data_IF_626663918554
#
_entry.id   IF_626663918554
#
_cell.length_a   1.000
_cell.length_b   1.000
_cell.length_c   1.000
_cell.angle_alpha   90.00
_cell.angle_beta   90.00
_cell.angle_gamma   90.00
#
_symmetry.space_group_name_H-M   'P 1'
#
loop_
_entity.id
_entity.type
_entity.pdbx_description
1 polymer ?
#
# COMPACT_ATOMS: atom_id res chain seq x y z
N UNK A 1 13.70 -18.96 -23.44
CA UNK A 1 12.60 -19.13 -23.27
C UNK A 1 12.89 -20.01 -21.88
N UNK A 2 14.18 -20.40 -21.26
CA UNK A 2 14.54 -20.34 -19.59
C UNK A 2 14.74 -19.08 -18.90
N UNK A 3 14.96 -18.27 -19.55
CA UNK A 3 15.72 -16.28 -19.10
C UNK A 3 14.29 -16.08 -18.06
N UNK A 4 13.41 -16.36 -19.14
CA UNK A 4 11.69 -15.38 -18.61
C UNK A 4 11.20 -16.42 -17.61
N UNK A 5 11.82 -17.92 -17.16
CA UNK A 5 10.94 -18.63 -15.60
C UNK A 5 11.91 -18.35 -14.61
N UNK A 6 12.81 -18.01 -15.15
CA UNK A 6 13.88 -17.09 -13.77
C UNK A 6 13.84 -15.97 -13.32
N UNK A 7 13.17 -15.43 -14.21
CA UNK A 7 12.99 -13.99 -14.17
C UNK A 7 11.36 -13.94 -13.12
N UNK A 8 10.57 -14.90 -13.67
CA UNK A 8 9.32 -14.70 -12.87
C UNK A 8 9.63 -15.52 -11.50
N UNK A 9 10.62 -16.05 -11.55
CA UNK A 9 10.67 -16.62 -9.46
C UNK A 9 11.06 -15.59 -9.14
N UNK A 10 12.57 -15.21 -9.86
CA UNK A 10 12.94 -13.84 -9.06
C UNK A 10 11.65 -13.00 -8.50
N UNK A 11 10.92 -12.52 -9.18
CA UNK A 11 9.99 -11.74 -9.04
C UNK A 11 9.02 -12.04 -8.04
N UNK A 12 8.63 -13.30 -8.25
CA UNK A 12 7.90 -14.19 -6.67
C UNK A 12 8.45 -14.05 -5.29
N UNK A 13 9.87 -14.24 -5.75
CA UNK A 13 10.77 -13.81 -4.41
C UNK A 13 10.94 -12.68 -3.64
N UNK A 14 11.11 -12.12 -4.61
CA UNK A 14 10.89 -10.55 -4.14
C UNK A 14 9.86 -9.89 -3.48
N UNK A 15 8.49 -10.75 -4.15
CA UNK A 15 7.42 -9.88 -3.84
C UNK A 15 7.02 -10.86 -2.07
N UNK A 16 7.47 -12.30 -2.12
CA UNK A 16 7.53 -12.95 -0.94
C UNK A 16 8.22 -12.50 0.46
N UNK A 17 9.86 -11.88 -0.37
CA UNK A 17 10.83 -10.92 0.89
C UNK A 17 9.55 -10.17 1.30
N UNK A 18 9.47 -8.96 0.32
CA UNK A 18 8.51 -8.00 0.30
C UNK A 18 7.61 -8.15 1.67
N UNK A 19 6.67 -9.03 1.49
CA UNK A 19 5.73 -9.84 2.30
C UNK A 19 5.97 -9.68 3.90
N UNK A 20 6.87 -10.82 3.84
CA UNK A 20 7.64 -11.23 4.63
C UNK A 20 8.57 -9.80 5.80
N UNK A 21 9.11 -8.95 5.03
CA UNK A 21 9.06 -7.39 5.80
C UNK A 21 8.15 -6.95 5.90
N UNK A 22 7.26 -6.64 5.73
CA UNK A 22 5.85 -6.07 5.70
C UNK A 22 5.73 -6.43 6.89
N UNK A 23 5.15 -7.54 6.93
CA UNK A 23 4.28 -8.95 8.43
C UNK A 23 5.25 -8.14 9.44
N UNK A 24 6.81 -8.60 9.15
CA UNK A 24 7.99 -7.90 10.44
C UNK A 24 8.20 -6.72 11.02
N UNK A 25 7.25 -5.95 10.13
CA UNK A 25 7.73 -4.48 10.43
C UNK A 25 6.40 -4.09 10.96
N UNK A 26 6.76 -4.14 12.53
CA UNK A 26 5.61 -3.65 13.42
C UNK A 26 6.28 -2.53 13.51
N UNK A 27 4.65 -1.21 13.41
CA UNK A 27 4.67 0.02 13.74
C UNK A 27 4.00 0.20 14.94
N UNK A 28 4.70 1.41 15.27
CA UNK A 28 4.63 1.92 17.22
C UNK A 28 3.13 2.63 16.97
N UNK A 29 2.42 2.49 16.23
CA UNK A 29 0.86 3.44 15.96
C UNK A 29 0.42 3.40 14.77
N UNK A 30 -0.29 2.01 14.32
CA UNK A 30 -1.82 2.23 13.81
C UNK A 30 -1.82 3.41 12.58
N UNK A 31 -1.70 2.59 11.23
CA UNK A 31 -1.97 3.43 9.96
C UNK A 31 -1.09 2.60 8.97
N UNK A 32 -1.58 1.25 8.79
CA UNK A 32 -0.96 0.69 7.68
C UNK A 32 -1.76 0.02 6.95
N UNK A 33 -2.25 1.43 5.61
CA UNK A 33 -3.02 1.21 4.48
C UNK A 33 -2.20 0.35 3.56
N UNK A 34 -3.27 -0.77 3.20
CA UNK A 34 -3.30 -2.03 2.30
C UNK A 34 -4.54 -1.35 1.19
N UNK A 35 -4.03 -1.21 0.22
CA UNK A 35 -4.50 -1.00 -1.13
C UNK A 35 -4.42 -1.91 -2.41
N UNK A 36 -5.22 -2.45 -2.13
CA UNK A 36 -5.59 -3.58 -3.78
C UNK A 36 -6.83 -3.35 -5.00
N UNK A 37 -5.80 -2.99 -5.62
CA UNK A 37 -6.71 -2.22 -7.30
C UNK A 37 -6.91 -3.62 -8.16
N UNK A 38 -8.56 -3.86 -8.53
CA UNK A 38 -8.20 -5.06 -9.59
C UNK A 38 -7.92 -4.06 -11.32
N UNK A 39 -7.62 -4.86 -12.14
CA UNK A 39 -7.33 -4.02 -13.51
C UNK A 39 -8.49 -3.33 -14.36
N UNK A 40 -9.37 -4.05 -14.02
CA UNK A 40 -11.09 -3.44 -14.43
C UNK A 40 -11.36 -2.13 -13.58
N UNK A 41 -10.67 -1.79 -12.50
CA UNK A 41 -10.75 -0.38 -11.41
C UNK A 41 -10.26 0.67 -12.08
N UNK A 42 -10.57 1.66 -12.03
CA UNK A 42 -10.49 3.52 -12.37
C UNK A 42 -9.90 4.32 -11.39
N UNK A 43 -8.26 4.61 -11.27
CA UNK A 43 -7.28 5.48 -10.52
C UNK A 43 -8.07 6.86 -9.99
N UNK A 44 -9.21 6.83 -10.59
CA UNK A 44 -10.28 8.33 -10.17
C UNK A 44 -11.09 8.01 -9.15
N UNK A 45 -11.93 6.72 -9.56
CA UNK A 45 -12.48 6.22 -8.34
C UNK A 45 -12.16 5.75 -6.83
N UNK A 46 -10.84 5.56 -6.86
CA UNK A 46 -9.66 5.04 -5.56
C UNK A 46 -9.14 6.44 -4.89
N UNK A 47 -8.90 7.69 -5.56
CA UNK A 47 -8.32 8.46 -5.54
C UNK A 47 -9.60 9.71 -4.57
N UNK A 48 -10.67 9.07 -5.14
CA UNK A 48 -12.10 9.80 -4.63
C UNK A 48 -12.03 9.36 -3.31
N UNK A 49 -12.17 7.95 -3.02
CA UNK A 49 -12.12 7.35 -2.18
C UNK A 49 -11.19 7.42 -0.91
N UNK A 50 -10.05 7.56 -1.17
CA UNK A 50 -8.94 7.83 -0.39
C UNK A 50 -9.16 9.58 0.01
N UNK A 51 -9.68 10.51 -1.02
CA UNK A 51 -10.16 12.15 -0.45
C UNK A 51 -11.42 12.05 0.42
N UNK A 52 -12.39 10.98 0.28
CA UNK A 52 -13.33 11.07 1.58
C UNK A 52 -13.24 10.41 2.83
N UNK A 53 -12.04 9.41 2.74
CA UNK A 53 -11.01 8.58 3.64
C UNK A 53 -10.35 9.84 4.68
N UNK A 54 -9.41 10.85 4.05
CA UNK A 54 -8.92 12.16 4.31
C UNK A 54 -9.63 12.66 5.37
N UNK A 55 -11.04 13.31 4.74
CA UNK A 55 -11.95 13.74 5.75
C UNK A 55 -12.28 13.51 6.54
N UNK A 56 -12.97 11.67 6.78
CA UNK A 56 -12.99 11.25 7.99
C UNK A 56 -11.81 10.60 8.56
N UNK A 57 -11.03 10.97 8.38
CA UNK A 57 -9.36 10.52 9.04
C UNK A 57 -9.15 12.13 9.79
N UNK A 58 -9.40 13.38 9.43
CA UNK A 58 -9.67 14.13 10.22
C UNK A 58 -9.94 14.36 11.25
N UNK A 59 -11.22 14.01 11.30
CA UNK A 59 -11.84 13.55 12.91
C UNK A 59 -11.12 12.45 13.74
N UNK A 60 -10.32 12.39 13.49
CA UNK A 60 -9.62 11.31 14.74
C UNK A 60 -9.41 12.43 15.78
N UNK A 61 -9.56 11.77 16.74
CA UNK A 61 -9.35 12.37 18.44
C UNK A 61 -7.99 12.35 18.49
N UNK A 62 -7.18 11.48 18.43
CA UNK A 62 -5.75 11.17 18.63
C UNK A 62 -5.18 12.03 17.80
N UNK A 63 -4.45 13.16 18.45
CA UNK A 63 -3.29 13.80 17.36
C UNK A 63 -2.67 13.04 16.54
N UNK A 64 -1.71 12.08 17.17
CA UNK A 64 -0.59 11.10 16.78
C UNK A 64 -1.02 10.23 15.84
N UNK A 65 -2.38 9.35 15.52
CA UNK A 65 -2.95 8.49 14.80
C UNK A 65 -3.37 9.67 13.85
N UNK A 66 -4.03 10.18 13.79
CA UNK A 66 -4.33 11.46 12.60
C UNK A 66 -3.43 11.83 11.59
N UNK A 67 -2.12 12.24 12.41
CA UNK A 67 -1.45 12.97 11.30
C UNK A 67 -0.53 11.54 10.76
N UNK A 68 -0.48 10.58 11.10
CA UNK A 68 -0.21 9.09 10.36
C UNK A 68 -1.08 8.92 9.64
N UNK A 69 -2.51 8.65 10.07
CA UNK A 69 -3.71 8.39 8.46
C UNK A 69 -3.21 9.31 7.93
N UNK A 70 -3.44 10.32 8.27
CA UNK A 70 -3.16 11.49 6.63
C UNK A 70 -2.07 11.64 5.62
N UNK A 71 -0.94 11.64 6.69
CA UNK A 71 0.08 11.30 6.42
C UNK A 71 0.35 10.16 5.22
N UNK A 72 -0.08 9.23 5.86
CA UNK A 72 -0.13 7.62 4.87
C UNK A 72 -0.90 8.03 3.53
N UNK A 73 -2.31 8.51 3.96
CA UNK A 73 -3.12 8.89 2.66
C UNK A 73 -2.72 9.92 1.68
N UNK A 74 -1.87 10.64 2.08
CA UNK A 74 -1.41 11.87 1.14
C UNK A 74 -0.19 11.06 0.23
N UNK A 75 0.46 10.38 1.07
CA UNK A 75 1.31 9.53 0.54
C UNK A 75 1.34 8.45 -0.75
N UNK A 76 0.18 7.76 -0.37
CA UNK A 76 -1.25 6.67 -1.48
C UNK A 76 -1.24 7.50 -2.06
N UNK A 77 -1.90 8.70 -2.22
CA UNK A 77 -2.70 9.48 -3.31
C UNK A 77 -1.44 10.20 -4.03
N UNK A 78 -0.29 10.42 -3.98
CA UNK A 78 1.07 10.95 -4.70
C UNK A 78 1.29 9.90 -5.69
N UNK A 79 1.61 8.74 -4.86
CA UNK A 79 2.04 7.65 -5.50
C UNK A 79 0.91 6.83 -6.63
N UNK A 80 -0.51 7.31 -6.26
CA UNK A 80 -1.94 6.77 -7.57
C UNK A 80 -1.83 7.69 -8.31
N UNK A 81 -1.33 9.51 -8.31
CA UNK A 81 -0.77 9.97 -9.47
C UNK A 81 -0.22 9.85 -10.72
N UNK A 82 0.86 8.85 -10.29
CA UNK A 82 2.08 8.40 -10.82
C UNK A 82 1.29 7.63 -11.82
N UNK A 83 0.24 7.04 -11.91
CA UNK A 83 -0.48 5.70 -12.22
C UNK A 83 -1.44 6.43 -13.26
N UNK A 84 -1.40 7.13 -14.57
CA UNK A 84 -2.90 7.36 -15.08
C UNK A 84 -3.69 5.99 -15.44
N UNK A 85 -3.24 4.52 -15.72
CA UNK A 85 -4.18 3.49 -15.50
C UNK A 85 -4.00 2.34 -14.73
N UNK A 86 -4.34 1.51 -14.38
CA UNK A 86 -4.18 0.67 -13.70
C UNK A 86 -3.53 -0.55 -14.55
N UNK A 87 -2.40 -0.76 -14.03
CA UNK A 87 -1.79 -2.13 -14.78
C UNK A 87 -3.12 -3.19 -15.01
N UNK A 88 -2.32 -3.93 -15.68
CA UNK A 88 -3.32 -5.01 -17.14
C UNK A 88 -3.56 -6.40 -15.28
N UNK A 89 -2.55 -6.32 -14.75
CA UNK A 89 -2.41 -7.37 -13.21
C UNK A 89 -2.99 -6.68 -12.04
N UNK A 90 -3.41 -5.60 -12.13
CA UNK A 90 -4.04 -4.64 -11.36
C UNK A 90 -2.97 -4.25 -10.42
N UNK A 91 -2.91 -3.33 -9.49
CA UNK A 91 -1.63 -2.53 -8.78
C UNK A 91 -2.20 -2.82 -7.00
N UNK A 92 -1.03 -3.45 -6.39
CA UNK A 92 -1.06 -3.59 -4.85
C UNK A 92 -0.22 -2.03 -4.62
N UNK A 93 -0.90 -1.45 -3.46
CA UNK A 93 -0.04 -0.15 -2.99
C UNK A 93 -0.09 -0.70 -1.10
N UNK A 94 0.98 -0.40 -0.96
CA UNK A 94 1.19 -0.47 0.58
C UNK A 94 1.69 0.84 1.35
N UNK A 95 1.23 1.50 2.39
CA UNK A 95 1.95 2.67 2.41
C UNK A 95 1.44 2.36 4.24
N UNK A 96 2.31 3.32 4.49
CA UNK A 96 2.51 3.27 6.36
C UNK A 96 3.96 3.67 6.88
N UNK A 97 4.00 3.71 8.01
CA UNK A 97 4.77 4.54 9.16
C UNK A 97 5.47 3.47 9.91
N UNK A 98 6.97 3.15 9.84
CA UNK A 98 7.15 2.00 10.85
C UNK A 98 8.51 2.57 11.25
N UNK A 99 8.67 1.91 12.55
CA UNK A 99 10.11 2.24 13.42
C UNK A 99 10.77 1.64 13.23
N UNK A 100 12.02 2.38 12.77
CA UNK A 100 13.17 1.13 12.50
C UNK A 100 13.80 1.55 14.30
N UNK A 101 14.90 0.22 14.33
CA UNK A 101 15.69 0.24 15.49
C UNK A 101 16.18 1.28 15.86
N UNK A 102 16.61 2.09 15.29
CA UNK A 102 16.83 3.79 15.75
C UNK A 102 15.77 4.21 16.23
N UNK A 103 15.06 3.94 16.60
CA UNK A 103 13.19 5.08 17.22
C UNK A 103 12.83 5.65 16.24
N UNK A 104 13.40 5.69 15.23
CA UNK A 104 12.79 6.55 14.11
C UNK A 104 11.57 6.47 12.99
N UNK A 105 10.75 7.52 13.38
CA UNK A 105 9.66 6.92 11.78
C UNK A 105 10.27 7.13 10.52
N UNK A 106 9.77 5.80 10.14
CA UNK A 106 9.98 6.24 8.89
C UNK A 106 8.57 5.67 7.69
N UNK A 107 8.46 6.49 6.68
CA UNK A 107 7.40 6.50 6.03
C UNK A 107 7.44 5.64 4.81
N UNK A 108 6.98 4.15 4.92
CA UNK A 108 7.23 3.26 3.53
C UNK A 108 5.85 3.40 2.58
N UNK A 109 6.34 3.61 1.46
CA UNK A 109 5.17 3.44 0.35
C UNK A 109 6.10 2.34 -0.62
N UNK A 110 5.39 0.85 -0.58
CA UNK A 110 5.53 0.15 -1.78
C UNK A 110 4.65 -0.12 -2.56
N UNK A 111 4.74 -0.31 -4.33
CA UNK A 111 3.94 -0.12 -5.28
C UNK A 111 4.56 -1.52 -6.14
N UNK A 112 2.91 -2.44 -6.19
CA UNK A 112 3.76 -3.12 -7.65
C UNK A 112 3.19 -4.09 -7.82
N UNK A 113 3.34 -4.02 -8.98
CA UNK A 113 1.99 -5.14 -10.27
C UNK A 113 2.50 -6.78 -9.47
N UNK A 114 1.18 -7.32 -8.96
CA UNK A 114 0.91 -9.12 -8.79
C UNK A 114 0.88 -9.49 -10.17
N UNK A 115 1.76 -10.88 -10.05
CA UNK A 115 1.80 -11.51 -11.19
C UNK A 115 0.72 -12.47 -11.51
N UNK A 116 -0.49 -12.55 -10.95
CA UNK A 116 -2.01 -12.95 -11.18
C UNK A 116 -2.79 -11.87 -11.20
N UNK A 117 -3.74 -11.99 -12.30
CA UNK A 117 -4.70 -10.38 -12.18
C UNK A 117 -5.53 -10.61 -11.13
N UNK A 118 -5.40 -9.89 -10.05
CA UNK A 118 -6.24 -9.94 -8.64
C UNK A 118 -8.01 -9.19 -8.91
N UNK A 119 -9.20 -10.23 -8.53
CA UNK A 119 -10.19 -9.68 -9.08
C UNK A 119 -10.94 -9.00 -7.59
N UNK A 120 -10.00 -8.88 -6.69
CA UNK A 120 -10.81 -8.46 -5.24
C UNK A 120 -10.08 -6.93 -5.26
N UNK A 121 -10.59 -5.90 -4.89
CA UNK A 121 -10.57 -4.40 -4.51
C UNK A 121 -10.31 -4.54 -2.77
N UNK A 122 -9.51 -4.34 -2.08
CA UNK A 122 -9.52 -4.26 -1.22
C UNK A 122 -8.62 -3.18 -0.66
N UNK A 123 -9.43 -2.20 0.25
CA UNK A 123 -8.53 -0.96 1.38
C UNK A 123 -8.94 -1.23 2.12
N UNK A 124 -8.05 -1.62 2.94
CA UNK A 124 -7.84 -1.69 4.77
C UNK A 124 -7.03 -0.58 5.64
N UNK A 125 -6.90 -0.22 6.16
CA UNK A 125 -6.24 0.95 7.57
C UNK A 125 -6.48 0.28 8.78
N UNK A 126 -5.39 -0.41 8.82
CA UNK A 126 -5.36 -1.30 10.23
C UNK A 126 -3.78 -1.19 10.52
N UNK A 127 -3.28 -1.54 11.64
CA UNK A 127 -1.86 -1.76 12.22
C UNK A 127 -1.29 -2.64 11.72
N UNK A 128 -1.40 -3.40 10.67
CA UNK A 128 -0.35 -4.56 10.38
C UNK A 128 -1.02 -4.56 8.29
N UNK A 129 -0.16 -4.51 7.78
CA UNK A 129 -0.46 -4.84 6.69
C UNK A 129 -1.09 -6.08 5.83
N UNK A 130 -2.54 -5.83 4.97
CA UNK A 130 -2.91 -6.79 4.76
C UNK A 130 -2.13 -7.28 3.64
N UNK A 131 -1.97 -8.20 3.56
CA UNK A 131 -1.14 -8.70 2.03
C UNK A 131 -1.49 -10.14 1.53
#
# INVERSE_FOLDING_TARGET
>A
MADQEADTNIEIWKIKKLIKGLESARGNGTSMISLIMPPRDQVSRVTKMLGDEYGTASNIKSRVNRQSVLSAITSAQQRLKLYNKVPTNGLVLYTGTIVNDDGKEKKVTFDFEPFRPINASLYLCDNKFHT
#
